data_IF_084774473703
#
_entry.id   IF_084774473703
#
_cell.length_a   1.000
_cell.length_b   1.000
_cell.length_c   1.000
_cell.angle_alpha   90.00
_cell.angle_beta   90.00
_cell.angle_gamma   90.00
#
_symmetry.space_group_name_H-M   'P 1'
#
loop_
_entity.id
_entity.type
_entity.pdbx_description
1 polymer ?
#
# COMPACT_ATOMS: atom_id res chain seq x y z
N UNK A 1 26.61 -33.58 -7.87
CA UNK A 1 25.39 -34.26 -7.56
C UNK A 1 23.88 -33.28 -8.05
N UNK A 2 22.93 -34.12 -8.42
CA UNK A 2 21.47 -33.39 -9.05
C UNK A 2 21.11 -33.15 -8.41
N UNK A 3 20.41 -32.11 -7.31
CA UNK A 3 19.42 -32.01 -6.64
C UNK A 3 18.29 -32.26 -6.77
N UNK A 4 17.72 -33.16 -5.77
CA UNK A 4 16.06 -33.96 -6.21
C UNK A 4 14.87 -32.19 -6.16
N UNK A 5 14.19 -32.92 -7.27
CA UNK A 5 13.15 -31.66 -6.90
C UNK A 5 12.41 -32.28 -5.84
N UNK A 6 11.91 -30.71 -4.64
CA UNK A 6 11.03 -30.60 -4.03
C UNK A 6 9.78 -30.64 -4.67
N UNK A 7 8.94 -31.73 -3.92
CA UNK A 7 7.43 -32.33 -4.76
C UNK A 7 6.18 -31.99 -3.20
N UNK A 8 6.91 -31.51 -2.14
CA UNK A 8 5.91 -31.32 -1.13
C UNK A 8 6.74 -30.34 -0.54
N UNK A 9 5.74 -28.94 -0.07
CA UNK A 9 5.50 -28.03 1.03
C UNK A 9 4.69 -28.43 2.07
N UNK A 10 4.99 -28.62 3.09
CA UNK A 10 4.45 -28.02 4.25
C UNK A 10 4.48 -26.39 5.10
N UNK A 11 3.02 -25.85 5.36
CA UNK A 11 2.94 -24.76 6.24
C UNK A 11 2.21 -24.97 6.97
N UNK A 12 3.26 -24.79 8.56
CA UNK A 12 2.25 -25.18 10.06
C UNK A 12 2.36 -24.29 10.54
N UNK A 13 1.22 -22.86 10.00
CA UNK A 13 0.73 -22.03 10.31
C UNK A 13 -0.89 -21.81 9.24
N UNK A 14 -2.12 -21.19 10.53
CA UNK A 14 -2.47 -20.39 9.55
C UNK A 14 -2.81 -19.21 9.05
N UNK A 15 -3.60 -18.02 9.26
CA UNK A 15 -3.80 -16.97 8.97
C UNK A 15 -3.28 -15.66 7.81
N UNK A 16 -3.00 -15.09 8.40
CA UNK A 16 -2.89 -14.15 6.66
C UNK A 16 -1.12 -15.06 6.23
N UNK A 17 -0.68 -14.82 6.72
CA UNK A 17 0.80 -15.46 6.64
C UNK A 17 0.91 -17.02 5.79
N UNK A 18 0.27 -17.54 6.23
CA UNK A 18 0.13 -18.87 6.07
C UNK A 18 -0.60 -19.22 4.45
N UNK A 19 -1.68 -18.56 4.73
CA UNK A 19 -2.32 -18.77 3.34
C UNK A 19 -2.14 -17.44 2.01
N UNK A 20 -0.98 -16.57 2.47
CA UNK A 20 -0.52 -15.45 1.48
C UNK A 20 0.39 -16.05 1.18
N UNK A 21 1.50 -16.89 1.64
CA UNK A 21 2.33 -18.33 1.47
C UNK A 21 1.92 -19.05 0.50
N UNK A 22 1.06 -20.13 1.01
CA UNK A 22 -0.03 -21.11 0.42
C UNK A 22 -0.06 -20.93 -1.45
N UNK A 23 -0.72 -19.42 -1.39
CA UNK A 23 -1.61 -19.03 -2.75
C UNK A 23 -0.26 -18.68 -3.88
N UNK A 24 0.88 -17.65 -3.13
CA UNK A 24 1.87 -17.65 -3.95
C UNK A 24 2.70 -18.89 -4.62
N UNK A 25 2.89 -19.29 -3.53
CA UNK A 25 3.56 -20.51 -4.16
C UNK A 25 2.55 -21.53 -4.55
N UNK A 26 1.47 -21.79 -4.59
CA UNK A 26 0.72 -22.56 -5.69
C UNK A 26 0.66 -22.03 -7.05
N UNK A 27 0.50 -20.15 -7.15
CA UNK A 27 0.59 -19.73 -8.32
C UNK A 27 2.51 -20.18 -9.50
N UNK A 28 2.81 -19.91 -8.40
CA UNK A 28 5.05 -19.67 -8.46
C UNK A 28 5.10 -21.46 -9.27
N UNK A 29 4.68 -22.63 -8.73
CA UNK A 29 5.39 -23.79 -8.80
C UNK A 29 4.23 -24.24 -9.70
N UNK A 30 2.58 -23.83 -9.89
CA UNK A 30 2.13 -25.03 -10.19
C UNK A 30 1.85 -26.56 -8.95
N UNK A 31 0.17 -26.59 -8.92
CA UNK A 31 0.13 -27.52 -8.47
C UNK A 31 0.03 -28.87 -9.11
N UNK A 32 0.63 -28.81 -10.26
CA UNK A 32 0.86 -30.28 -10.66
C UNK A 32 2.10 -30.71 -10.58
N UNK A 33 3.06 -29.90 -10.25
CA UNK A 33 4.51 -30.21 -9.73
C UNK A 33 5.15 -30.38 -8.38
N UNK A 34 4.17 -29.66 -7.84
CA UNK A 34 4.31 -29.65 -6.26
C UNK A 34 3.11 -29.83 -5.69
N UNK A 35 2.68 -30.21 -4.10
CA UNK A 35 2.17 -30.15 -3.25
C UNK A 35 2.27 -29.28 -2.57
N UNK A 36 1.16 -28.59 -2.08
CA UNK A 36 0.93 -27.68 -0.84
C UNK A 36 0.15 -27.85 -0.01
N UNK A 37 0.62 -28.14 1.39
CA UNK A 37 -0.29 -28.17 2.42
C UNK A 37 -0.43 -26.88 3.44
N UNK A 38 -1.08 -26.72 4.20
CA UNK A 38 -1.61 -25.87 4.81
C UNK A 38 -1.67 -26.61 6.08
N UNK A 39 -1.27 -26.48 7.36
CA UNK A 39 -2.16 -26.97 8.67
C UNK A 39 -1.89 -25.77 9.49
N UNK A 40 -3.64 -25.25 10.03
CA UNK A 40 -3.61 -24.86 11.12
C UNK A 40 -4.62 -25.34 11.77
N UNK A 41 -4.51 -24.33 12.82
CA UNK A 41 -5.95 -24.71 14.45
C UNK A 41 -6.47 -24.29 14.79
N UNK A 42 -7.95 -24.38 14.43
CA UNK A 42 -9.12 -23.73 14.42
C UNK A 42 -8.84 -22.71 16.70
N UNK A 43 -8.16 -23.34 16.92
CA UNK A 43 -8.30 -22.43 18.43
C UNK A 43 -7.76 -21.61 18.33
N UNK A 44 -6.89 -21.30 17.51
CA UNK A 44 -6.00 -19.78 17.21
C UNK A 44 -6.69 -18.83 16.24
N UNK A 45 -8.20 -18.14 16.95
CA UNK A 45 -8.55 -17.12 16.47
C UNK A 45 -7.99 -16.45 15.55
N UNK A 46 -8.09 -16.13 14.29
CA UNK A 46 -7.67 -14.08 13.95
C UNK A 46 -7.88 -13.36 14.97
N UNK A 47 -7.14 -12.37 15.42
CA UNK A 47 -6.87 -10.98 15.70
C UNK A 47 -7.87 -9.67 14.88
N UNK A 48 -9.11 -10.39 15.32
CA UNK A 48 -9.96 -9.46 14.29
C UNK A 48 -10.07 -7.92 14.54
N UNK A 49 -8.62 -7.49 14.38
CA UNK A 49 -8.46 -5.98 14.18
C UNK A 49 -8.58 -5.56 13.09
N UNK A 50 -8.88 -4.13 12.42
CA UNK A 50 -8.50 -4.09 11.39
C UNK A 50 -7.22 -3.89 10.87
N UNK A 51 -6.40 -4.97 9.92
CA UNK A 51 -5.18 -4.48 9.78
C UNK A 51 -4.74 -3.74 8.50
N UNK A 52 -3.62 -2.41 8.32
CA UNK A 52 -3.76 -1.71 7.91
C UNK A 52 -2.56 -2.22 6.68
N UNK A 53 -2.69 -2.04 5.47
CA UNK A 53 -2.07 -2.19 4.47
C UNK A 53 -0.57 -1.37 4.01
N UNK A 54 -0.02 -1.79 3.32
CA UNK A 54 0.84 -0.72 2.53
C UNK A 54 0.61 -0.99 1.55
N UNK A 55 1.20 0.12 -0.04
CA UNK A 55 1.02 0.15 -1.37
C UNK A 55 1.82 -1.31 -1.70
N UNK A 56 2.16 -2.03 -1.48
CA UNK A 56 2.74 -3.21 -1.52
C UNK A 56 1.64 -4.77 -1.98
N UNK A 57 0.51 -4.86 -1.26
CA UNK A 57 -0.66 -5.20 -1.61
C UNK A 57 -1.54 -5.92 -2.96
N UNK A 58 -1.44 -4.40 -4.24
CA UNK A 58 -1.71 -4.74 -5.00
C UNK A 58 -0.93 -5.67 -5.83
N UNK A 59 0.28 -6.22 -5.22
CA UNK A 59 0.85 -7.48 -5.99
C UNK A 59 0.21 -9.00 -5.77
N UNK A 60 -0.47 -9.17 -4.52
CA UNK A 60 -0.84 -10.23 -4.17
C UNK A 60 -2.16 -10.16 -5.20
N UNK A 61 -2.90 -9.13 -5.21
CA UNK A 61 -4.19 -9.01 -6.13
C UNK A 61 -4.10 -9.13 -7.27
N UNK A 62 -3.01 -8.52 -8.25
CA UNK A 62 -2.25 -9.04 -9.58
C UNK A 62 -1.63 -10.45 -9.39
N UNK A 63 -1.30 -10.89 -8.92
CA UNK A 63 -1.25 -12.52 -8.65
C UNK A 63 -2.12 -13.69 -8.26
N UNK A 64 -3.31 -13.05 -7.80
CA UNK A 64 -4.49 -13.50 -7.28
C UNK A 64 -5.31 -13.75 -8.98
N UNK A 65 -5.55 -12.67 -9.58
CA UNK A 65 -6.05 -12.12 -10.38
C UNK A 65 -7.78 -12.27 -10.32
N UNK A 66 -8.08 -11.92 -9.06
CA UNK A 66 -9.72 -11.87 -8.65
C UNK A 66 -9.80 -10.44 -8.91
N UNK A 67 -8.95 -9.34 -8.93
CA UNK A 67 -9.39 -8.00 -9.50
C UNK A 67 -9.30 -7.25 -7.95
N UNK A 68 -8.70 -5.85 -7.85
CA UNK A 68 -8.80 -5.07 -6.49
C UNK A 68 -10.19 -5.10 -5.89
N UNK A 69 -10.96 -4.91 -6.92
CA UNK A 69 -12.45 -4.64 -6.11
C UNK A 69 -13.47 -5.63 -5.73
N UNK A 70 -12.82 -7.31 -6.02
CA UNK A 70 -14.02 -8.05 -5.40
C UNK A 70 -12.86 -8.50 -4.39
N UNK A 71 -11.24 -8.34 -4.12
CA UNK A 71 -10.83 -7.96 -2.94
C UNK A 71 -11.33 -7.57 -1.73
N UNK A 72 -11.20 -6.40 -2.02
CA UNK A 72 -12.01 -4.64 -1.50
C UNK A 72 -12.92 -5.56 -0.69
N UNK A 73 -14.46 -5.86 -1.27
CA UNK A 73 -15.25 -6.46 -1.64
C UNK A 73 -15.46 -7.74 -0.03
N UNK A 74 -14.76 -8.56 -0.76
CA UNK A 74 -14.63 -9.72 0.56
C UNK A 74 -14.11 -9.48 1.37
N UNK A 75 -13.18 -8.39 1.50
CA UNK A 75 -12.29 -8.06 2.93
C UNK A 75 -12.84 -7.10 3.61
N UNK A 76 -13.89 -6.21 3.28
CA UNK A 76 -14.71 -5.08 3.77
C UNK A 76 -13.45 -4.24 3.99
N UNK A 77 -12.36 -3.72 2.76
CA UNK A 77 -11.27 -3.44 3.07
C UNK A 77 -11.52 -2.34 2.69
N UNK A 78 -10.83 -1.05 2.84
CA UNK A 78 -11.07 0.34 2.83
C UNK A 78 -9.85 1.30 2.23
N UNK A 79 -9.23 2.13 1.11
CA UNK A 79 -8.32 2.79 0.65
C UNK A 79 -7.63 3.40 1.70
N UNK A 80 -6.26 3.36 1.94
CA UNK A 80 -5.42 3.90 2.58
C UNK A 80 -4.62 5.02 2.10
N UNK A 81 -4.65 5.98 2.05
CA UNK A 81 -4.35 7.76 1.60
C UNK A 81 -2.70 7.67 2.39
N UNK A 82 -2.63 7.29 3.30
CA UNK A 82 -1.54 7.61 4.59
C UNK A 82 -1.36 7.32 5.67
N UNK A 83 -0.78 7.36 6.68
CA UNK A 83 -0.73 7.41 8.26
C UNK A 83 -0.28 9.20 8.95
N UNK A 84 -1.79 9.09 9.64
CA UNK A 84 -1.82 10.56 10.63
C UNK A 84 -1.34 10.11 11.97
N UNK A 85 0.25 10.88 12.15
CA UNK A 85 0.49 11.13 13.24
C UNK A 85 0.26 11.90 14.10
N UNK A 86 -0.12 11.71 15.21
CA UNK A 86 -1.12 12.69 16.71
C UNK A 86 0.37 12.74 18.07
N UNK A 87 0.46 13.74 17.99
CA UNK A 87 1.38 13.47 19.44
C UNK A 87 2.77 13.21 19.82
N UNK A 88 3.61 12.67 18.48
CA UNK A 88 4.37 12.61 18.27
C UNK A 88 5.65 12.88 18.89
N UNK A 89 5.53 14.50 18.92
CA UNK A 89 6.97 15.31 18.91
C UNK A 89 6.51 16.11 19.99
N UNK A 90 5.52 16.23 20.70
CA UNK A 90 4.67 17.02 21.92
C UNK A 90 3.44 17.05 21.72
N UNK A 91 2.44 17.13 22.81
CA UNK A 91 0.70 17.53 22.62
C UNK A 91 0.56 18.92 21.43
N UNK A 92 -0.15 18.14 20.90
CA UNK A 92 -0.86 18.96 19.49
C UNK A 92 -0.35 18.84 18.40
N UNK A 93 0.87 18.04 18.33
CA UNK A 93 1.89 17.90 17.25
C UNK A 93 1.22 17.17 16.03
N UNK A 94 0.98 17.27 15.33
CA UNK A 94 0.37 16.87 14.17
C UNK A 94 1.65 16.29 12.28
N UNK A 95 1.13 15.73 12.42
CA UNK A 95 1.98 15.09 10.97
C UNK A 95 1.14 14.19 10.09
N UNK A 96 1.18 14.10 8.60
CA UNK A 96 0.54 13.05 7.69
C UNK A 96 2.28 12.46 7.29
N UNK A 97 1.85 11.20 7.20
CA UNK A 97 2.59 10.43 6.26
C UNK A 97 2.29 9.96 4.66
N UNK A 98 2.09 10.37 4.06
CA UNK A 98 1.62 10.63 2.89
C UNK A 98 1.45 9.08 2.32
N UNK A 99 1.53 8.26 1.40
CA UNK A 99 1.74 7.34 0.14
C UNK A 99 2.00 8.23 -1.61
N UNK A 100 1.50 9.02 -1.36
CA UNK A 100 1.59 10.11 -2.83
C UNK A 100 3.14 10.52 -2.48
N UNK A 101 3.21 11.23 -3.43
CA UNK A 101 4.64 12.25 -3.90
C UNK A 101 4.60 13.61 -3.39
N UNK A 102 5.28 14.33 -2.87
CA UNK A 102 5.30 15.37 -2.81
C UNK A 102 5.99 15.77 -4.45
N UNK A 103 5.50 17.29 -4.82
CA UNK A 103 5.99 18.03 -5.98
C UNK A 103 7.25 17.54 -6.70
N UNK A 104 6.84 17.74 -8.24
CA UNK A 104 8.60 17.35 -8.69
C UNK A 104 9.45 18.61 -8.43
N UNK A 105 10.97 18.26 -8.53
CA UNK A 105 12.04 18.68 -8.29
C UNK A 105 12.16 19.71 -9.28
N UNK A 106 12.84 20.90 -8.74
CA UNK A 106 12.92 22.04 -9.80
C UNK A 106 14.56 22.26 -9.89
N UNK A 107 15.22 21.93 -11.04
CA UNK A 107 16.38 22.06 -11.49
C UNK A 107 17.28 21.35 -10.68
N UNK A 108 16.61 20.03 -10.47
CA UNK A 108 17.27 19.06 -9.93
C UNK A 108 17.17 19.08 -8.26
N UNK A 109 16.85 20.05 -7.58
CA UNK A 109 16.71 20.54 -6.29
C UNK A 109 15.47 20.16 -5.99
N UNK A 110 15.50 18.80 -4.70
CA UNK A 110 14.68 18.25 -4.37
C UNK A 110 13.57 19.65 -3.42
N UNK A 111 12.49 19.11 -3.48
CA UNK A 111 10.77 19.90 -3.33
C UNK A 111 11.13 20.49 -1.76
N UNK A 112 11.43 19.80 -1.13
CA UNK A 112 11.69 19.44 0.13
C UNK A 112 12.76 20.93 0.47
N UNK A 113 13.95 21.36 -0.10
CA UNK A 113 14.61 22.38 0.18
C UNK A 113 13.81 23.61 -0.49
N UNK A 114 13.67 23.74 -1.76
CA UNK A 114 12.86 24.90 -1.95
C UNK A 114 11.81 25.05 -1.19
N UNK A 115 11.04 24.09 -0.26
CA UNK A 115 9.47 24.42 0.50
C UNK A 115 10.09 25.36 1.46
N UNK A 116 11.91 24.34 2.32
CA UNK A 116 12.53 24.83 3.52
C UNK A 116 12.72 26.37 3.17
N UNK A 117 13.41 27.09 1.94
CA UNK A 117 13.67 28.28 1.71
C UNK A 117 12.53 28.83 1.34
N UNK A 118 11.53 28.81 1.09
CA UNK A 118 10.03 29.46 0.97
C UNK A 118 9.49 29.53 2.33
N UNK A 119 9.43 28.98 3.07
CA UNK A 119 9.05 28.95 4.63
C UNK A 119 9.38 29.88 5.24
N UNK A 120 11.06 30.29 5.38
CA UNK A 120 12.01 31.15 6.00
C UNK A 120 11.08 32.50 5.14
N UNK A 121 10.82 32.96 4.24
CA UNK A 121 10.36 33.90 3.17
C UNK A 121 8.51 34.36 3.74
N UNK A 122 8.23 33.29 4.29
CA UNK A 122 6.18 33.36 4.19
C UNK A 122 5.90 33.26 3.14
N UNK A 123 6.30 32.13 2.11
CA UNK A 123 5.71 32.13 0.94
C UNK A 123 5.02 30.82 0.36
N UNK A 124 4.77 29.78 1.38
CA UNK A 124 4.31 28.80 1.55
C UNK A 124 3.26 28.49 2.52
N UNK A 125 2.33 27.26 2.17
CA UNK A 125 1.61 27.26 3.50
C UNK A 125 2.65 25.42 4.10
N UNK A 126 1.21 24.65 4.82
CA UNK A 126 2.40 23.41 5.30
C UNK A 126 2.56 22.61 3.91
N UNK A 127 3.76 21.76 4.64
CA UNK A 127 4.41 20.79 3.66
C UNK A 127 3.47 19.98 2.85
N UNK A 128 2.44 19.34 3.74
CA UNK A 128 1.27 18.72 3.43
C UNK A 128 0.53 19.11 2.27
N UNK A 129 0.39 20.37 2.03
CA UNK A 129 -0.52 20.78 1.08
C UNK A 129 0.16 20.81 -0.03
N UNK A 130 1.07 20.40 -0.49
CA UNK A 130 1.64 19.76 -1.43
C UNK A 130 1.93 18.58 -2.25
N UNK A 131 1.36 17.84 -1.37
CA UNK A 131 0.91 16.55 -1.58
C UNK A 131 -0.56 16.16 -1.93
N UNK A 132 -1.08 15.51 -3.11
CA UNK A 132 -2.30 14.78 -3.19
C UNK A 132 -2.90 14.12 -2.33
N UNK A 133 -2.34 13.22 -1.95
CA UNK A 133 -2.91 12.27 -0.97
C UNK A 133 -2.98 12.79 0.48
N UNK A 134 -2.17 13.57 0.89
CA UNK A 134 -2.90 14.14 1.85
C UNK A 134 -3.82 15.08 1.94
N UNK A 135 -3.77 16.06 0.90
CA UNK A 135 -5.30 16.63 0.90
C UNK A 135 -6.16 15.89 0.71
N UNK A 136 -6.06 14.61 0.13
CA UNK A 136 -7.15 14.16 -0.13
C UNK A 136 -7.60 13.15 1.04
N UNK A 137 -6.70 12.79 1.69
CA UNK A 137 -6.92 12.29 3.34
C UNK A 137 -7.86 14.00 4.24
N UNK A 138 -7.33 14.45 4.47
CA UNK A 138 -7.51 15.42 4.86
C UNK A 138 -9.28 15.71 4.91
N UNK A 139 -9.29 15.74 3.15
CA UNK A 139 -11.04 15.99 2.74
C UNK A 139 -12.01 14.37 2.99
N UNK A 140 -11.59 13.51 3.38
CA UNK A 140 -12.10 11.93 2.84
C UNK A 140 -12.75 11.91 1.70
N UNK A 141 -11.54 12.52 0.93
CA UNK A 141 -11.95 11.88 -0.66
C UNK A 141 -10.65 10.79 -0.93
N UNK A 142 -11.40 10.11 -1.74
CA UNK A 142 -11.18 8.97 -2.25
C UNK A 142 -10.97 9.20 -4.59
N UNK A 143 -10.34 8.52 -4.91
CA UNK A 143 -10.32 8.10 -6.36
C UNK A 143 -8.85 7.60 -6.86
N UNK A 144 -9.34 6.53 -7.77
CA UNK A 144 -8.46 5.84 -8.29
C UNK A 144 -7.19 6.49 -8.94
N UNK A 145 -5.66 6.37 -8.79
CA UNK A 145 -5.14 6.57 -10.03
C UNK A 145 -5.60 6.41 -11.68
N UNK A 146 -5.53 7.95 -12.09
CA UNK A 146 -5.43 7.97 -13.23
C UNK A 146 -4.48 7.33 -14.34
N UNK A 147 -4.72 6.00 -14.79
CA UNK A 147 -3.82 5.03 -15.24
C UNK A 147 -4.17 5.64 -17.03
N UNK A 148 -4.05 6.90 -17.77
CA UNK A 148 -4.48 7.16 -19.14
C UNK A 148 -3.27 7.87 -19.02
N UNK A 149 -2.73 7.90 -20.39
CA UNK A 149 -1.70 8.66 -20.93
C UNK A 149 -1.94 10.08 -20.34
N UNK A 150 -0.61 10.44 -19.80
CA UNK A 150 -0.79 11.87 -19.13
C UNK A 150 -1.42 13.00 -20.66
N UNK A 151 -2.73 12.99 -20.77
CA UNK A 151 -2.53 13.86 -22.00
C UNK A 151 -3.07 15.00 -20.72
N UNK A 152 -2.32 15.79 -20.76
CA UNK A 152 -2.20 17.58 -20.37
C UNK A 152 -3.38 17.81 -20.95
N UNK A 153 -3.66 18.31 -19.45
CA UNK A 153 -5.22 18.84 -19.14
C UNK A 153 -5.00 19.95 -19.73
N UNK A 154 -5.17 20.67 -21.53
CA UNK A 154 -5.53 22.29 -21.50
C UNK A 154 -6.52 22.17 -20.50
N UNK A 155 -6.62 23.49 -20.20
CA UNK A 155 -7.46 23.70 -19.49
C UNK A 155 -8.75 24.36 -20.47
N UNK A 156 -9.61 23.68 -20.40
CA UNK A 156 -10.90 24.14 -21.08
C UNK A 156 -12.06 25.09 -20.19
N UNK A 157 -11.74 26.41 -20.17
CA UNK A 157 -12.28 27.70 -19.74
C UNK A 157 -11.59 28.07 -18.35
#
# INVERSE_FOLDING_TARGET
MAVEAVRKIVIAEGGAAGWMSAVVLAKALGLQHCNIQVIESDDIGIIGVGEATIAGTHWLNNILRNGEDSFVHASQATFKLGIDCRDWTGSGSHYHHPFGRYRVPLSGVGFQHLWVKARQRGLVTGFEDYCMTSVAARMRRFDRPDTGPRRGRRSRR
#
